data_IF_877054801540
#
_entry.id   IF_877054801540
#
_cell.length_a   1.000
_cell.length_b   1.000
_cell.length_c   1.000
_cell.angle_alpha   90.00
_cell.angle_beta   90.00
_cell.angle_gamma   90.00
#
_symmetry.space_group_name_H-M   'P 1'
#
loop_
_entity.id
_entity.type
_entity.pdbx_description
1 polymer ?
#
# COMPACT_ATOMS: atom_id res chain seq x y z
N UNK A 1 5.69 4.46 2.22
CA UNK A 1 5.37 5.74 1.20
C UNK A 1 4.12 5.81 1.17
N UNK A 2 3.54 6.98 0.27
CA UNK A 2 2.03 7.18 -0.25
C UNK A 2 1.34 7.05 -1.29
N UNK A 3 0.54 6.03 -1.77
CA UNK A 3 -0.24 6.02 -2.45
C UNK A 3 -1.46 6.38 -3.03
N UNK A 4 -1.78 7.58 -3.84
CA UNK A 4 -2.89 7.83 -4.20
C UNK A 4 -3.77 7.64 -5.95
N UNK A 5 -4.74 6.47 -5.82
CA UNK A 5 -5.29 6.68 -7.12
C UNK A 5 -5.86 7.68 -6.89
N UNK A 6 -5.19 8.84 -7.97
CA UNK A 6 -5.67 10.02 -8.38
C UNK A 6 -5.62 10.42 -9.70
N UNK A 7 -6.17 9.27 -10.60
CA UNK A 7 -6.18 9.26 -11.79
C UNK A 7 -7.61 8.50 -12.38
N UNK A 8 -8.16 9.62 -13.33
CA UNK A 8 -9.53 8.92 -14.42
C UNK A 8 -9.00 7.76 -14.79
N UNK A 9 -9.37 6.60 -14.14
CA UNK A 9 -8.76 5.44 -14.82
C UNK A 9 -9.86 4.83 -15.65
N UNK A 10 -10.44 5.00 -16.79
CA UNK A 10 -10.96 4.24 -17.75
C UNK A 10 -10.37 3.23 -18.35
N UNK A 11 -10.54 1.66 -17.42
CA UNK A 11 -10.19 0.74 -18.20
C UNK A 11 -9.65 -0.07 -17.27
N UNK A 12 -8.76 0.07 -16.18
CA UNK A 12 -7.88 -1.12 -15.17
C UNK A 12 -8.44 -1.74 -14.36
N UNK A 13 -9.55 -1.26 -14.00
CA UNK A 13 -10.37 -1.72 -12.69
C UNK A 13 -11.67 -2.70 -13.24
N UNK A 14 -11.88 -2.92 -14.62
CA UNK A 14 -12.74 -3.64 -14.86
C UNK A 14 -12.51 -5.07 -14.43
N UNK A 15 -11.27 -5.56 -14.36
CA UNK A 15 -10.78 -6.67 -13.82
C UNK A 15 -11.05 -6.40 -12.14
N UNK A 16 -12.30 -7.27 -11.44
CA UNK A 16 -12.39 -7.28 -9.66
C UNK A 16 -10.38 -7.95 -9.45
N UNK A 17 -9.78 -7.17 -8.62
CA UNK A 17 -8.61 -7.66 -8.47
C UNK A 17 -7.38 -6.86 -8.83
N UNK A 18 -7.37 -6.01 -9.95
CA UNK A 18 -5.79 -5.63 -10.94
C UNK A 18 -5.79 -4.03 -9.45
N UNK A 19 -6.23 -3.50 -8.68
CA UNK A 19 -6.28 -2.70 -7.73
C UNK A 19 -4.86 -2.78 -7.10
N UNK A 20 -5.18 -3.85 -6.28
CA UNK A 20 -3.37 -4.02 -5.43
C UNK A 20 -2.54 -4.31 -5.81
N UNK A 21 -2.39 -4.91 -6.97
CA UNK A 21 -1.15 -4.85 -7.44
C UNK A 21 -0.81 -4.06 -8.18
N UNK A 22 -1.43 -2.76 -8.69
CA UNK A 22 -1.07 -1.72 -9.24
C UNK A 22 -0.19 -0.62 -7.86
N UNK A 23 -0.93 -0.89 -6.57
CA UNK A 23 -0.82 0.14 -5.21
C UNK A 23 0.62 -0.42 -4.91
N UNK A 24 1.18 -2.32 -5.12
CA UNK A 24 2.19 -2.67 -4.42
C UNK A 24 3.24 -2.25 -5.91
N UNK A 25 2.88 -2.07 -7.15
CA UNK A 25 3.49 -1.95 -8.02
C UNK A 25 4.10 -0.55 -7.94
N UNK A 26 3.38 0.30 -7.39
CA UNK A 26 3.69 2.30 -8.06
C UNK A 26 4.10 1.81 -6.27
N UNK A 27 4.14 1.32 -5.04
CA UNK A 27 4.70 1.65 -3.89
C UNK A 27 6.19 1.25 -4.12
N UNK A 28 6.39 -0.18 -4.75
CA UNK A 28 7.90 -0.70 -5.60
C UNK A 28 8.72 0.69 -6.30
N UNK A 29 7.83 1.55 -7.34
CA UNK A 29 8.22 2.32 -7.90
C UNK A 29 9.12 3.07 -7.32
N UNK A 30 8.20 3.66 -6.49
CA UNK A 30 8.83 5.41 -5.76
C UNK A 30 9.62 5.01 -4.98
N UNK A 31 10.04 3.42 -4.32
CA UNK A 31 11.12 3.09 -3.42
C UNK A 31 12.40 2.60 -4.16
N UNK A 32 11.99 3.00 -5.29
CA UNK A 32 13.33 2.66 -6.27
C UNK A 32 13.86 1.01 -6.25
N UNK A 33 12.32 -0.24 -6.36
CA UNK A 33 12.68 -1.03 -5.94
C UNK A 33 12.83 -1.79 -5.17
N UNK A 34 12.98 -0.93 -3.82
CA UNK A 34 13.56 -1.61 -2.43
C UNK A 34 12.14 -1.54 -1.77
N UNK A 35 11.31 -2.80 -1.04
CA UNK A 35 9.92 -2.94 -0.39
C UNK A 35 10.03 -2.05 1.03
N UNK A 36 8.85 -1.20 1.15
CA UNK A 36 8.42 -0.41 2.14
C UNK A 36 8.32 -0.86 3.10
N UNK A 37 8.01 -1.02 4.23
CA UNK A 37 8.14 -1.12 5.29
C UNK A 37 6.71 -0.77 5.73
N UNK A 38 6.21 -0.04 5.14
CA UNK A 38 4.15 0.54 5.13
C UNK A 38 4.15 1.14 4.01
N UNK A 39 2.93 0.67 3.13
CA UNK A 39 2.14 1.13 2.16
C UNK A 39 0.70 2.12 2.84
N UNK A 40 0.81 3.40 2.54
CA UNK A 40 -0.63 4.10 2.96
C UNK A 40 -1.17 4.62 1.37
N UNK A 41 -2.27 3.48 1.37
CA UNK A 41 -3.22 3.66 -0.04
C UNK A 41 -4.30 4.39 0.95
N UNK A 42 -4.02 5.49 -0.41
CA UNK A 42 -5.44 6.76 0.19
C UNK A 42 -6.55 6.65 0.06
N UNK A 43 -7.18 5.55 -0.53
CA UNK A 43 -8.75 5.06 -1.25
C UNK A 43 -8.88 5.99 -2.13
N UNK A 44 -9.71 5.82 -2.79
CA UNK A 44 -10.35 6.68 -4.07
C UNK A 44 -11.73 6.61 -3.63
N UNK A 45 -13.01 6.96 -4.86
CA UNK A 45 -14.54 6.95 -4.79
C UNK A 45 -14.84 5.49 -4.41
N UNK A 46 -15.63 5.20 -3.05
CA UNK A 46 -16.20 4.68 -2.86
C UNK A 46 -15.30 3.43 -1.89
N UNK A 47 -13.99 3.69 -2.08
CA UNK A 47 -12.79 2.95 -1.32
C UNK A 47 -12.06 3.70 -0.39
N UNK A 48 -12.27 2.81 0.93
CA UNK A 48 -11.59 3.43 2.48
C UNK A 48 -10.46 3.10 1.98
N UNK A 49 -9.24 4.24 2.54
CA UNK A 49 -8.27 4.04 2.98
C UNK A 49 -7.74 3.10 3.38
N UNK A 50 -6.10 2.49 3.10
CA UNK A 50 -5.91 1.13 3.64
C UNK A 50 -3.95 1.47 4.02
N UNK A 51 -3.84 1.01 5.21
CA UNK A 51 -2.33 1.13 5.78
C UNK A 51 -2.00 -0.39 5.63
N UNK A 52 -1.42 -0.78 4.81
CA UNK A 52 0.08 -2.36 4.72
C UNK A 52 0.86 -2.16 5.47
N UNK A 53 1.41 -2.75 6.42
CA UNK A 53 2.59 -3.32 6.92
C UNK A 53 2.89 -4.41 6.26
N UNK A 54 4.67 -4.26 6.27
CA UNK A 54 4.89 -5.72 5.21
C UNK A 54 6.04 -5.77 6.23
N UNK A 55 6.24 -7.25 6.26
CA UNK A 55 7.21 -8.33 6.70
C UNK A 55 7.72 -9.27 6.17
N UNK A 56 8.98 -9.95 6.56
CA UNK A 56 9.22 -11.09 6.08
C UNK A 56 8.90 -12.38 6.23
N UNK A 57 8.35 -12.01 7.69
CA UNK A 57 7.45 -12.87 8.46
C UNK A 57 6.36 -12.32 9.33
N UNK A 58 5.11 -13.03 9.83
CA UNK A 58 4.74 -12.22 10.67
C UNK A 58 4.60 -11.80 11.57
N UNK A 59 5.44 -12.00 12.21
CA UNK A 59 6.45 -11.45 13.61
C UNK A 59 7.02 -10.23 13.09
N UNK A 60 7.37 -9.64 11.97
CA UNK A 60 8.50 -8.82 11.83
C UNK A 60 7.52 -7.65 11.28
N UNK A 61 6.06 -8.25 10.49
CA UNK A 61 5.11 -6.92 10.33
C UNK A 61 4.47 -6.12 11.47
N UNK A 62 4.22 -7.45 12.90
CA UNK A 62 3.80 -7.18 13.55
C UNK A 62 4.81 -6.07 14.51
N UNK A 63 6.35 -6.47 14.84
CA UNK A 63 7.15 -5.83 15.00
C UNK A 63 6.47 -4.03 14.53
N UNK A 64 6.64 -3.88 13.51
CA UNK A 64 7.05 -2.49 12.37
C UNK A 64 5.65 -2.05 13.05
N UNK A 65 4.46 -2.89 13.42
CA UNK A 65 3.08 -2.33 13.54
C UNK A 65 3.20 -1.32 15.22
N UNK A 66 3.67 -2.54 16.05
CA UNK A 66 4.07 -2.15 17.12
C UNK A 66 4.46 -0.84 17.66
N UNK A 67 6.18 -0.76 16.34
CA UNK A 67 6.20 0.87 16.70
C UNK A 67 5.60 1.74 16.18
N UNK A 68 5.01 1.94 15.22
CA UNK A 68 4.02 3.06 14.59
C UNK A 68 3.31 2.64 15.90
N UNK A 69 2.23 2.35 16.66
CA UNK A 69 1.30 2.62 17.84
C UNK A 69 1.91 3.03 18.80
N UNK A 70 3.62 3.34 19.02
CA UNK A 70 4.49 3.31 20.43
C UNK A 70 4.53 4.87 19.49
N UNK A 71 4.53 5.55 18.67
CA UNK A 71 5.25 6.74 18.49
C UNK A 71 6.44 6.62 18.54
N UNK A 72 7.10 5.60 17.65
CA UNK A 72 8.80 5.49 18.11
C UNK A 72 9.23 5.97 16.41
#
# INVERSE_FOLDING_TARGET
VRVTNSVEINGIYNELGGSMQWVVEEALRQTGGRTPDVIADLGDWGKEPLITVLGKTPAEALEKALRIIRGA
#
